data_IF_085332243582
#
_entry.id   IF_085332243582
#
_cell.length_a   1.000
_cell.length_b   1.000
_cell.length_c   1.000
_cell.angle_alpha   90.00
_cell.angle_beta   90.00
_cell.angle_gamma   90.00
#
_symmetry.space_group_name_H-M   'P 1'
#
loop_
_entity.id
_entity.type
_entity.pdbx_description
1 polymer ?
#
# COMPACT_ATOMS: atom_id res chain seq x y z
N UNK A 1 8.05 18.67 1.51
CA UNK A 1 6.90 17.77 1.39
C UNK A 1 6.16 17.46 2.47
N UNK A 2 4.82 18.01 2.65
CA UNK A 2 3.88 18.32 3.81
C UNK A 2 3.93 16.56 4.36
N UNK A 3 3.69 16.23 5.62
CA UNK A 3 3.63 14.97 6.21
C UNK A 3 1.91 14.28 5.76
N UNK A 4 1.23 15.06 5.70
CA UNK A 4 -0.19 14.41 5.40
C UNK A 4 0.08 13.91 4.19
N UNK A 5 0.89 14.75 2.69
CA UNK A 5 0.90 14.47 1.40
C UNK A 5 1.25 13.17 0.94
N UNK A 6 2.19 13.30 2.28
CA UNK A 6 3.24 11.51 2.10
C UNK A 6 2.54 10.68 3.01
N UNK A 7 1.36 10.48 3.76
CA UNK A 7 0.87 9.89 3.84
C UNK A 7 -0.50 9.11 2.74
N UNK A 8 -1.03 10.04 2.51
CA UNK A 8 -1.85 10.20 2.00
C UNK A 8 -1.52 9.35 -0.01
N UNK A 9 -0.41 9.76 -0.05
CA UNK A 9 0.51 8.88 -1.22
C UNK A 9 0.98 7.49 -0.94
N UNK A 10 1.33 6.89 0.20
CA UNK A 10 1.44 5.93 1.09
C UNK A 10 0.17 5.00 0.70
N UNK A 11 -0.98 5.50 0.98
CA UNK A 11 -2.36 5.08 1.22
C UNK A 11 -3.00 4.60 -0.05
N UNK A 12 -2.97 5.65 -1.06
CA UNK A 12 -3.19 5.95 -2.90
C UNK A 12 -2.00 4.42 -3.46
N UNK A 13 -0.93 4.50 -3.30
CA UNK A 13 -0.04 3.55 -3.40
C UNK A 13 -0.51 1.89 -3.13
N UNK A 14 -0.38 1.89 -1.90
CA UNK A 14 -0.98 0.63 -1.12
C UNK A 14 -2.60 0.07 -1.70
N UNK A 15 -3.15 0.72 -2.27
CA UNK A 15 -4.67 0.66 -2.83
C UNK A 15 -4.23 0.31 -4.65
N UNK A 16 -3.74 1.17 -5.23
CA UNK A 16 -3.13 0.45 -6.57
C UNK A 16 -2.65 -0.84 -6.33
N UNK A 17 -1.58 -1.18 -5.58
CA UNK A 17 -0.72 -2.16 -5.36
C UNK A 17 -1.69 -3.29 -5.00
N UNK A 18 -2.96 -3.28 -4.40
CA UNK A 18 -3.79 -4.24 -3.91
C UNK A 18 -5.13 -4.20 -5.15
N UNK A 19 -5.37 -3.60 -5.50
CA UNK A 19 -6.14 -3.54 -6.88
C UNK A 19 -5.58 -4.42 -8.47
N UNK A 20 -3.95 -4.02 -8.48
CA UNK A 20 -3.86 -4.66 -9.22
C UNK A 20 -3.38 -6.48 -8.85
N UNK A 21 -2.93 -6.59 -7.80
CA UNK A 21 -3.12 -8.07 -7.11
C UNK A 21 -4.63 -8.64 -7.45
N UNK A 22 -5.08 -8.09 -7.64
CA UNK A 22 -7.13 -8.56 -7.06
C UNK A 22 -7.62 -8.66 -8.76
N UNK A 23 -6.76 -7.87 -9.88
CA UNK A 23 -6.84 -7.83 -10.97
C UNK A 23 -6.51 -8.72 -12.00
N UNK A 24 -5.05 -9.28 -11.04
CA UNK A 24 -3.82 -10.35 -11.57
C UNK A 24 -4.75 -11.70 -11.33
N UNK A 25 -5.21 -11.62 -10.28
CA UNK A 25 -6.25 -13.16 -9.80
C UNK A 25 -7.18 -13.55 -10.71
N UNK A 26 -7.81 -12.04 -11.35
CA UNK A 26 -9.43 -12.29 -11.85
C UNK A 26 -8.81 -12.46 -13.47
N UNK A 27 -8.09 -12.07 -13.51
CA UNK A 27 -7.38 -12.48 -14.92
C UNK A 27 -6.58 -13.91 -15.07
N UNK A 28 -6.49 -14.32 -13.88
CA UNK A 28 -6.05 -15.52 -13.68
C UNK A 28 -4.40 -15.65 -14.59
N UNK A 29 -3.79 -14.35 -14.68
CA UNK A 29 -2.39 -14.16 -15.38
C UNK A 29 -1.57 -15.38 -14.31
N UNK A 30 -0.72 -15.99 -15.18
CA UNK A 30 0.67 -16.51 -14.43
C UNK A 30 1.30 -15.65 -13.72
N UNK A 31 1.15 -14.98 -12.54
CA UNK A 31 1.85 -14.48 -11.67
C UNK A 31 2.72 -14.86 -10.82
N UNK A 32 3.84 -15.42 -10.92
CA UNK A 32 4.80 -15.84 -10.08
C UNK A 32 4.27 -15.94 -8.70
N UNK A 33 3.97 -16.62 -7.95
CA UNK A 33 3.86 -16.94 -6.30
C UNK A 33 4.75 -15.67 -5.40
N UNK A 34 6.08 -16.37 -5.70
CA UNK A 34 7.06 -15.26 -4.95
C UNK A 34 6.98 -13.72 -5.15
N UNK A 35 6.47 -13.04 -6.55
CA UNK A 35 6.24 -12.17 -6.84
C UNK A 35 4.70 -11.24 -6.33
N UNK A 36 3.98 -11.91 -6.41
CA UNK A 36 2.37 -11.94 -5.98
C UNK A 36 2.42 -11.62 -3.73
N UNK A 37 3.03 -12.72 -3.61
CA UNK A 37 3.74 -12.37 -1.97
C UNK A 37 4.14 -11.08 -1.57
N UNK A 38 5.63 -10.69 -2.41
CA UNK A 38 6.45 -9.24 -2.05
C UNK A 38 5.34 -8.14 -2.51
N UNK A 39 4.47 -8.53 -3.76
CA UNK A 39 3.38 -7.18 -3.72
C UNK A 39 2.78 -7.03 -2.41
N UNK A 40 2.15 -8.32 -1.70
CA UNK A 40 1.47 -8.18 -1.04
C UNK A 40 2.06 -7.47 0.51
N UNK A 41 3.14 -8.12 0.24
CA UNK A 41 4.01 -7.47 1.64
C UNK A 41 3.97 -6.07 1.66
N UNK A 42 4.68 -5.30 0.69
CA UNK A 42 4.66 -4.15 -0.14
C UNK A 42 3.96 -3.25 0.54
N UNK A 43 2.49 -3.91 0.00
CA UNK A 43 0.87 -3.53 0.21
C UNK A 43 0.93 -2.84 1.55
N UNK A 44 1.06 -3.93 2.28
CA UNK A 44 0.77 -4.29 4.09
C UNK A 44 1.95 -3.02 4.63
N UNK A 45 3.29 -2.86 4.13
CA UNK A 45 4.27 -2.12 4.84
C UNK A 45 3.69 -0.63 4.46
N UNK A 46 2.97 -0.48 3.48
CA UNK A 46 2.85 0.78 2.96
C UNK A 46 1.34 1.41 3.88
N UNK A 47 0.59 0.09 4.33
CA UNK A 47 -0.07 0.80 4.84
C UNK A 47 0.03 0.93 6.03
N UNK A 48 0.35 0.10 6.61
CA UNK A 48 1.17 0.82 8.24
C UNK A 48 2.18 1.98 8.11
N UNK A 49 2.81 2.01 7.39
CA UNK A 49 3.54 3.69 7.34
C UNK A 49 2.45 4.75 6.44
N UNK A 50 1.56 4.68 6.53
CA UNK A 50 0.30 5.73 5.78
C UNK A 50 -0.04 5.79 7.18
N UNK A 51 -0.63 4.42 7.76
CA UNK A 51 -1.00 4.66 9.53
C UNK A 51 -0.45 5.24 10.49
N UNK A 52 1.02 4.88 10.28
CA UNK A 52 1.91 5.75 11.39
C UNK A 52 2.14 6.99 11.22
N UNK A 53 2.23 7.25 10.35
CA UNK A 53 2.18 9.07 9.19
C UNK A 53 0.94 9.54 9.81
N UNK A 54 0.06 9.14 9.50
CA UNK A 54 -1.81 10.02 9.92
C UNK A 54 -1.63 10.10 12.04
N UNK A 55 -1.14 8.80 12.28
CA UNK A 55 -1.24 8.78 13.77
C UNK A 55 -0.32 10.00 14.44
N UNK A 56 1.34 9.98 13.96
CA UNK A 56 2.03 10.62 14.40
C UNK A 56 1.40 12.45 13.89
N UNK A 57 0.79 12.54 12.83
CA UNK A 57 0.60 13.68 12.80
C UNK A 57 -1.01 14.31 13.09
N UNK A 58 -1.41 13.18 13.73
CA UNK A 58 -2.61 13.70 14.54
C UNK A 58 -1.91 13.88 16.42
N UNK A 59 -0.90 13.26 16.70
CA UNK A 59 0.10 13.45 18.07
C UNK A 59 0.46 14.73 18.09
N UNK A 60 0.79 15.27 17.18
CA UNK A 60 1.86 16.98 17.18
C UNK A 60 0.36 17.87 16.85
N UNK A 61 -0.90 17.48 16.80
CA UNK A 61 -1.94 18.56 17.13
C UNK A 61 -2.33 18.97 18.42
#
# INVERSE_FOLDING_TARGET
MSKNGMANLNLILCTVIFLNNLVAILLKTEVNKTSFTMSMMLGILLLISGIWFKWQVRNER
#
